data_IF_062401539456
#
_entry.id   IF_062401539456
#
_cell.length_a   1.000
_cell.length_b   1.000
_cell.length_c   1.000
_cell.angle_alpha   90.00
_cell.angle_beta   90.00
_cell.angle_gamma   90.00
#
_symmetry.space_group_name_H-M   'P 1'
#
loop_
_entity.id
_entity.type
_entity.pdbx_description
1 polymer ?
#
# COMPACT_ATOMS: atom_id res chain seq x y z
N UNK A 1 27.92 -0.22 5.64
CA UNK A 1 26.70 0.32 4.34
C UNK A 1 25.51 -0.63 3.56
N UNK A 2 24.59 -0.39 3.94
CA UNK A 2 23.26 -0.86 3.04
C UNK A 2 23.68 -1.15 1.41
N UNK A 3 23.17 -2.46 1.37
CA UNK A 3 23.82 -3.01 -0.15
C UNK A 3 22.28 -2.50 -0.77
N UNK A 4 22.99 -1.81 -2.21
CA UNK A 4 21.77 -1.79 -3.42
C UNK A 4 20.96 -3.03 -3.79
N UNK A 5 20.87 -3.92 -3.28
CA UNK A 5 20.26 -5.45 -3.58
C UNK A 5 19.17 -5.05 -2.18
N UNK A 6 19.80 -5.12 -0.87
CA UNK A 6 19.00 -5.25 0.42
C UNK A 6 17.88 -4.13 0.63
N UNK A 7 18.44 -2.90 -0.37
CA UNK A 7 17.14 -2.13 -0.67
C UNK A 7 16.06 -1.91 -1.31
N UNK A 8 16.72 -2.49 -2.49
CA UNK A 8 15.79 -2.91 -3.43
C UNK A 8 14.53 -4.00 -3.02
N UNK A 9 15.32 -5.39 -2.33
CA UNK A 9 14.60 -6.18 -2.26
C UNK A 9 13.38 -5.72 -0.38
N UNK A 10 13.94 -4.70 -0.20
CA UNK A 10 13.41 -4.19 0.96
C UNK A 10 12.03 -3.50 0.40
N UNK A 11 12.00 -2.81 -0.68
CA UNK A 11 11.22 -1.94 -1.65
C UNK A 11 9.99 -2.83 -1.59
N UNK A 12 10.89 -4.19 -2.91
CA UNK A 12 9.62 -4.73 -3.78
C UNK A 12 9.37 -5.88 -2.73
N UNK A 13 9.38 -6.20 -1.17
CA UNK A 13 8.79 -6.58 -0.08
C UNK A 13 7.72 -5.52 0.22
N UNK A 14 7.67 -4.69 0.38
CA UNK A 14 6.69 -3.59 0.87
C UNK A 14 5.34 -3.53 -0.26
N UNK A 15 5.57 -3.34 -1.69
CA UNK A 15 4.83 -3.43 -2.28
C UNK A 15 3.88 -4.98 -2.49
N UNK A 16 4.83 -5.85 -2.30
CA UNK A 16 4.16 -7.38 -2.11
C UNK A 16 3.23 -7.96 -0.96
N UNK A 17 3.45 -7.18 0.25
CA UNK A 17 2.39 -7.31 1.79
C UNK A 17 1.55 -6.44 1.28
N UNK A 18 1.77 -5.28 0.85
CA UNK A 18 0.91 -4.74 0.54
C UNK A 18 0.06 -4.98 -0.29
N UNK A 19 0.42 -5.51 -1.63
CA UNK A 19 -0.63 -6.49 -2.75
C UNK A 19 -1.25 -7.62 -1.47
N UNK A 20 -0.19 -8.05 -1.00
CA UNK A 20 -1.15 -9.18 0.10
C UNK A 20 -2.52 -8.94 1.11
N UNK A 21 -2.28 -7.66 1.20
CA UNK A 21 -3.25 -6.93 2.33
C UNK A 21 -4.48 -6.40 1.50
N UNK A 22 -3.89 -6.06 -0.03
CA UNK A 22 -5.11 -5.79 -0.65
C UNK A 22 -6.10 -6.57 -1.34
N UNK A 23 -5.36 -7.99 -1.42
CA UNK A 23 -5.89 -9.10 -2.09
C UNK A 23 -6.63 -10.19 -0.72
N UNK A 24 -6.41 -9.85 0.29
CA UNK A 24 -7.11 -10.37 1.37
C UNK A 24 -8.50 -9.44 1.72
N UNK A 25 -8.56 -8.42 1.69
CA UNK A 25 -9.49 -7.08 1.94
C UNK A 25 -10.19 -7.42 0.81
N UNK A 26 -9.82 -7.68 -0.79
CA UNK A 26 -10.62 -7.88 -1.45
C UNK A 26 -11.62 -9.07 -1.53
N UNK A 27 -10.93 -9.78 -0.73
CA UNK A 27 -12.03 -11.06 -0.57
C UNK A 27 -13.27 -10.98 0.34
N UNK A 28 -12.86 -10.50 1.44
CA UNK A 28 -13.53 -10.00 2.72
C UNK A 28 -15.25 -8.87 2.14
N UNK A 29 -14.36 -8.06 1.18
CA UNK A 29 -15.40 -7.36 0.53
C UNK A 29 -16.07 -7.97 -0.64
N UNK A 30 -16.09 -9.07 -1.38
CA UNK A 30 -16.54 -9.67 -2.27
C UNK A 30 -17.24 -10.51 -1.54
N UNK A 31 -16.86 -11.66 -0.68
CA UNK A 31 -17.85 -12.12 0.85
C UNK A 31 -19.04 -11.30 1.10
N UNK A 32 -18.51 -10.16 1.55
CA UNK A 32 -19.94 -9.10 1.95
C UNK A 32 -20.82 -8.90 0.63
N UNK A 33 -20.63 -8.69 -0.84
CA UNK A 33 -21.11 -8.26 -1.30
C UNK A 33 -22.01 -9.24 -1.87
N UNK A 34 -21.57 -10.96 -2.13
CA UNK A 34 -22.16 -11.85 -2.30
C UNK A 34 -23.53 -12.27 -1.45
N UNK A 35 -22.97 -12.11 0.37
CA UNK A 35 -24.10 -11.54 1.17
C UNK A 35 -25.46 -11.27 1.37
N UNK A 36 -25.21 -9.97 0.40
CA UNK A 36 -25.87 -8.91 -0.05
C UNK A 36 -27.07 -8.92 -1.08
N UNK A 37 -26.34 -10.31 -1.79
CA UNK A 37 -27.60 -10.43 -3.31
C UNK A 37 -26.86 -9.72 -4.31
N UNK A 38 -24.77 -10.10 -4.32
CA UNK A 38 -24.35 -9.58 -5.35
C UNK A 38 -25.27 -9.95 -7.20
N UNK A 39 -25.43 -8.02 -7.79
CA UNK A 39 -26.06 -8.21 -8.81
C UNK A 39 -24.90 -7.68 -10.34
N UNK A 40 -24.49 -8.70 -11.29
CA UNK A 40 -23.84 -8.21 -12.04
C UNK A 40 -23.67 -7.25 -13.17
N UNK A 41 -25.26 -7.11 -13.31
CA UNK A 41 -25.99 -6.06 -13.78
C UNK A 41 -25.21 -4.58 -13.76
N UNK A 42 -25.33 -4.21 -12.21
CA UNK A 42 -25.24 -2.85 -11.88
C UNK A 42 -23.66 -3.34 -10.52
N UNK A 43 -22.62 -3.55 -11.16
CA UNK A 43 -21.09 -3.30 -10.16
C UNK A 43 -21.06 -2.29 -9.57
N UNK A 44 -21.43 -1.42 -9.44
CA UNK A 44 -21.41 0.12 -8.26
C UNK A 44 -22.06 -0.44 -7.50
N UNK A 45 -23.65 -0.38 -7.63
CA UNK A 45 -24.13 -0.39 -6.60
C UNK A 45 -24.49 -1.78 -5.66
N UNK A 46 -23.51 -2.82 -6.36
CA UNK A 46 -23.00 -3.71 -5.02
C UNK A 46 -22.24 -3.15 -4.26
N UNK A 47 -21.33 -2.01 -4.37
CA UNK A 47 -20.44 -1.53 -3.09
C UNK A 47 -21.57 -0.73 -1.98
N UNK A 48 -22.22 0.40 -2.68
CA UNK A 48 -23.22 1.27 -1.91
C UNK A 48 -24.32 0.79 -1.29
N UNK A 49 -24.31 -0.89 -1.57
CA UNK A 49 -25.69 -1.03 -0.72
C UNK A 49 -25.12 -2.44 0.64
N UNK A 50 -23.88 -2.30 0.61
CA UNK A 50 -22.77 -3.20 1.75
C UNK A 50 -23.20 -1.73 3.14
N UNK A 51 -23.27 -2.75 4.06
CA UNK A 51 -23.69 -2.14 5.25
C UNK A 51 -23.28 -2.59 6.33
N UNK A 52 -22.47 -2.23 7.59
CA UNK A 52 -22.36 -2.66 8.55
C UNK A 52 -20.56 -3.24 8.14
N UNK A 53 -20.61 -4.59 8.29
CA UNK A 53 -19.41 -4.93 8.19
C UNK A 53 -18.94 -5.09 6.97
N UNK A 54 -19.45 -4.98 6.11
CA UNK A 54 -19.56 -5.06 4.62
C UNK A 54 -19.06 -3.53 3.91
N UNK A 55 -19.36 -2.65 4.22
CA UNK A 55 -19.28 -1.00 4.41
C UNK A 55 -17.81 -1.30 4.74
N UNK A 56 -17.36 -1.53 6.04
CA UNK A 56 -15.57 -1.33 6.36
C UNK A 56 -15.23 -2.36 5.89
N UNK A 57 -15.43 -3.54 4.99
CA UNK A 57 -14.32 -4.16 4.32
C UNK A 57 -14.13 -3.61 2.78
N UNK A 58 -15.28 -2.81 2.37
CA UNK A 58 -14.52 -2.44 1.42
C UNK A 58 -14.31 -0.86 1.28
N UNK A 59 -14.15 -0.36 2.41
CA UNK A 59 -13.85 0.76 3.00
C UNK A 59 -12.19 0.52 3.24
N UNK A 60 -12.05 -0.35 3.81
CA UNK A 60 -10.91 -1.33 3.65
C UNK A 60 -9.70 -1.45 2.70
N UNK A 61 -11.08 -2.11 1.69
CA UNK A 61 -10.09 -2.60 0.00
C UNK A 61 -9.74 -1.43 -0.15
N UNK A 62 -10.64 -0.32 -0.27
CA UNK A 62 -10.54 0.96 -1.26
C UNK A 62 -9.34 2.17 -0.36
N UNK A 63 -8.84 1.73 0.59
CA UNK A 63 -7.89 2.30 1.14
C UNK A 63 -6.22 1.51 0.85
N UNK A 64 -6.59 0.29 1.13
CA UNK A 64 -5.39 -0.66 0.61
C UNK A 64 -4.91 -0.36 -0.83
N UNK A 65 -5.70 -0.52 -1.89
CA UNK A 65 -5.57 -0.19 -3.17
C UNK A 65 -5.01 1.17 -3.26
N UNK A 66 -5.62 2.17 -2.44
CA UNK A 66 -4.65 3.30 -3.01
C UNK A 66 -3.02 3.43 -2.17
N UNK A 67 -3.23 2.79 -0.99
CA UNK A 67 -1.47 2.89 -0.69
C UNK A 67 -0.92 2.00 -1.55
N UNK A 68 -1.59 0.77 -2.15
CA UNK A 68 -0.49 -0.23 -3.30
C UNK A 68 -0.23 1.05 -4.76
N UNK A 69 -1.22 1.49 -4.91
CA UNK A 69 -0.61 2.35 -6.06
C UNK A 69 0.53 3.20 -5.72
N UNK A 70 0.17 3.94 -5.02
CA UNK A 70 1.33 5.07 -4.43
C UNK A 70 2.77 4.36 -4.12
N UNK A 71 2.33 3.02 -3.35
CA UNK A 71 4.16 2.31 -2.82
C UNK A 71 4.66 2.00 -4.22
N UNK A 72 3.76 1.39 -4.85
CA UNK A 72 4.25 1.00 -6.20
C UNK A 72 5.00 1.65 -7.03
N UNK A 73 4.16 2.95 -7.38
CA UNK A 73 4.88 4.23 -8.39
C UNK A 73 6.20 4.75 -7.68
N UNK A 74 6.04 4.45 -6.15
CA UNK A 74 7.41 5.17 -5.53
C UNK A 74 8.44 4.35 -5.82
N UNK A 75 8.36 3.04 -5.56
CA UNK A 75 9.11 1.95 -5.84
C UNK A 75 9.57 2.38 -7.27
N UNK A 76 8.73 2.02 -8.26
CA UNK A 76 9.02 1.97 -9.66
C UNK A 76 10.43 3.65 -9.92
N UNK A 77 9.46 4.33 -9.23
CA UNK A 77 10.37 5.25 -9.26
C UNK A 77 11.64 5.36 -9.11
N UNK A 78 12.01 5.02 -7.51
CA UNK A 78 13.25 4.60 -7.19
C UNK A 78 13.93 3.61 -7.88
N UNK A 79 13.22 2.60 -8.89
CA UNK A 79 14.23 1.55 -9.81
C UNK A 79 14.47 1.87 -11.30
N UNK A 80 14.01 2.78 -11.67
CA UNK A 80 14.31 3.92 -12.96
C UNK A 80 14.44 4.76 -12.69
N UNK A 81 14.79 5.45 -11.64
CA UNK A 81 15.56 6.90 -11.97
C UNK A 81 16.88 6.38 -11.24
N UNK A 82 17.67 6.37 -12.19
CA UNK A 82 19.18 5.92 -12.37
C UNK A 82 20.08 5.74 -11.00
N UNK A 83 19.51 4.15 -10.52
CA UNK A 83 20.84 3.90 -9.29
C UNK A 83 22.13 4.67 -8.66
N UNK A 84 21.49 5.48 -8.24
CA UNK A 84 23.26 5.47 -7.06
C UNK A 84 22.19 5.49 -5.72
N UNK A 85 21.58 4.59 -5.08
CA UNK A 85 21.71 4.12 -3.77
C UNK A 85 22.98 4.99 -2.75
N UNK A 86 23.18 5.55 -2.80
CA UNK A 86 24.19 7.10 -2.20
C UNK A 86 24.00 7.05 -0.79
N UNK A 87 23.98 8.31 -0.03
CA UNK A 87 23.73 8.70 1.11
C UNK A 87 22.40 8.31 1.36
N UNK A 88 21.36 8.30 0.13
CA UNK A 88 19.81 8.13 0.87
C UNK A 88 19.19 6.74 0.55
N UNK A 89 20.22 5.51 0.73
CA UNK A 89 20.13 4.24 0.70
C UNK A 89 19.29 3.80 1.84
N UNK A 90 19.82 4.25 3.49
CA UNK A 90 19.35 3.54 4.12
C UNK A 90 17.77 4.63 4.62
N UNK A 91 17.94 5.62 4.36
CA UNK A 91 16.94 6.49 4.83
C UNK A 91 15.48 5.55 3.71
N UNK A 92 15.73 4.93 2.36
CA UNK A 92 15.00 4.55 1.42
C UNK A 92 14.47 3.23 2.35
N UNK A 93 15.68 2.35 2.54
CA UNK A 93 14.99 1.23 3.30
C UNK A 93 14.37 1.83 4.45
N UNK A 94 14.36 2.43 5.04
CA UNK A 94 13.95 2.90 6.79
C UNK A 94 12.50 3.33 6.38
N UNK A 95 12.28 4.24 5.38
CA UNK A 95 10.63 4.41 4.80
C UNK A 95 9.95 3.15 4.43
N UNK A 96 10.35 2.27 3.82
CA UNK A 96 9.76 1.37 3.54
C UNK A 96 9.88 0.43 4.33
N UNK A 97 10.32 0.01 5.47
CA UNK A 97 10.17 -0.54 6.71
C UNK A 97 8.84 -0.33 7.40
N UNK A 98 8.97 0.96 7.74
CA UNK A 98 8.23 1.95 8.11
C UNK A 98 7.01 2.09 7.91
N UNK A 99 6.39 2.14 6.32
CA UNK A 99 5.61 2.13 5.36
C UNK A 99 4.40 0.22 5.99
N UNK A 100 5.48 -0.30 5.96
CA UNK A 100 5.28 -2.05 6.35
C UNK A 100 4.65 -2.04 7.52
N UNK A 101 5.20 -1.80 8.71
CA UNK A 101 4.73 -2.07 10.13
C UNK A 101 3.69 -1.16 10.23
N UNK A 102 3.42 -0.03 9.69
CA UNK A 102 2.47 1.21 9.89
C UNK A 102 1.47 0.17 9.06
N UNK A 103 1.41 -0.38 8.72
CA UNK A 103 0.16 -0.93 7.76
C UNK A 103 -0.12 -2.43 7.93
N UNK A 104 -0.03 -2.87 9.03
CA UNK A 104 -0.17 -4.19 9.58
C UNK A 104 -0.65 -3.99 11.23
N UNK A 105 -0.87 -2.60 11.87
CA UNK A 105 -1.25 -2.34 12.82
C UNK A 105 -2.39 -1.61 12.68
N UNK A 106 -3.22 -1.76 14.06
CA UNK A 106 -4.75 -1.91 14.18
C UNK A 106 -5.35 -0.05 14.74
N UNK A 107 -3.87 0.34 14.71
CA UNK A 107 -4.32 2.32 15.36
C UNK A 107 -4.47 2.68 13.88
N UNK A 108 -5.50 3.66 13.21
CA UNK A 108 -5.82 3.50 12.05
C UNK A 108 -5.31 4.91 11.09
N UNK A 109 -5.10 5.81 12.16
CA UNK A 109 -5.32 7.68 11.63
C UNK A 109 -3.87 7.94 11.66
N UNK A 110 -3.21 8.05 12.89
CA UNK A 110 -1.74 8.29 12.83
C UNK A 110 -0.95 7.49 12.11
N UNK A 111 -1.01 6.24 12.47
CA UNK A 111 0.09 5.44 11.58
C UNK A 111 -0.09 5.74 9.84
N UNK A 112 -1.61 5.62 9.35
CA UNK A 112 -1.88 5.87 8.34
C UNK A 112 -1.10 7.01 7.21
N UNK A 113 -1.25 8.56 8.23
CA UNK A 113 -0.10 9.58 8.34
C UNK A 113 0.84 8.96 7.86
N UNK A 114 1.61 8.49 9.32
CA UNK A 114 2.72 8.10 8.61
C UNK A 114 3.65 7.33 7.93
N UNK A 115 2.68 6.37 7.14
CA UNK A 115 2.83 5.56 6.12
C UNK A 115 2.78 6.54 5.18
N UNK A 116 1.96 7.12 4.57
CA UNK A 116 2.09 8.19 3.38
C UNK A 116 3.15 9.30 3.73
N UNK A 117 3.82 9.59 4.81
CA UNK A 117 5.21 10.57 4.60
C UNK A 117 5.96 9.80 4.24
N UNK A 118 5.73 8.42 5.14
CA UNK A 118 6.92 7.65 3.89
C UNK A 118 7.06 7.55 2.41
N UNK A 119 5.61 6.98 2.04
CA UNK A 119 5.57 7.09 0.39
C UNK A 119 6.13 8.45 -0.34
N UNK A 120 5.70 9.80 0.32
CA UNK A 120 6.24 10.77 -0.09
C UNK A 120 7.80 11.26 -0.44
N UNK A 121 8.48 10.74 1.15
CA UNK A 121 10.02 10.71 1.25
C UNK A 121 10.47 9.80 0.27
N UNK A 122 9.80 8.78 0.15
CA UNK A 122 10.58 7.65 -1.16
C UNK A 122 10.35 8.52 -2.54
N UNK A 123 9.40 9.20 -2.98
CA UNK A 123 9.35 10.21 -4.03
C UNK A 123 10.39 11.33 -4.01
N UNK A 124 10.67 11.91 -3.36
CA UNK A 124 11.41 13.11 -3.06
C UNK A 124 13.02 12.14 -3.00
N UNK A 125 13.42 10.97 -2.40
CA UNK A 125 14.23 10.42 -2.55
C UNK A 125 14.97 10.41 -3.70
N UNK A 126 13.45 9.98 -4.55
CA UNK A 126 13.95 9.50 -6.48
C UNK A 126 13.97 10.15 -7.15
N UNK A 127 14.26 11.82 -6.62
CA UNK A 127 14.48 13.26 -7.52
C UNK A 127 16.25 13.71 -6.92
N UNK A 128 16.59 13.13 -5.72
CA UNK A 128 17.75 13.59 -4.93
C UNK A 128 18.92 12.02 -5.19
N UNK A 129 19.36 12.00 -6.18
CA UNK A 129 20.04 10.85 -6.56
C UNK A 129 21.76 11.74 -5.08
#
# INVERSE_FOLDING_TARGET
>A
MVSAEQVLNTQLAAVFITFLLWFCTLGLMRSAQKRAGYDNKNPRSNNDALEGWGARAHAANANTLEALVFITSATAMNIFGARKYGGVATATMAFSIIFIVCRVDAFRTGIWVLSMISVLALFIMSFIH
#
